data_IF_694865607431
#
_entry.id   IF_694865607431
#
_cell.length_a   1.000
_cell.length_b   1.000
_cell.length_c   1.000
_cell.angle_alpha   90.00
_cell.angle_beta   90.00
_cell.angle_gamma   90.00
#
_symmetry.space_group_name_H-M   'P 1'
#
loop_
_entity.id
_entity.type
_entity.pdbx_description
1 polymer ?
#
# COMPACT_ATOMS: atom_id res chain seq x y z
N UNK A 1 13.76 42.32 -59.39
CA UNK A 1 13.58 41.18 -58.53
C UNK A 1 12.67 41.63 -57.18
N UNK A 2 11.31 41.87 -57.25
CA UNK A 2 10.94 40.68 -56.28
C UNK A 2 11.12 41.24 -54.96
N UNK A 3 10.84 41.74 -53.73
CA UNK A 3 9.26 41.74 -53.00
C UNK A 3 9.33 41.39 -51.77
N UNK A 4 9.12 42.62 -50.80
CA UNK A 4 8.94 42.18 -49.42
C UNK A 4 7.69 42.44 -49.16
N UNK A 5 7.28 41.19 -48.86
CA UNK A 5 5.64 41.12 -47.90
C UNK A 5 5.67 39.43 -47.41
N UNK A 6 5.33 39.24 -46.33
CA UNK A 6 4.35 39.48 -45.59
C UNK A 6 4.70 39.39 -43.59
N UNK A 7 4.37 40.34 -42.97
CA UNK A 7 3.37 40.56 -41.96
C UNK A 7 3.28 39.42 -40.86
N UNK A 8 3.36 39.16 -39.90
CA UNK A 8 2.09 39.50 -38.39
C UNK A 8 2.50 40.23 -37.04
N UNK A 9 1.49 41.10 -36.56
CA UNK A 9 1.78 41.62 -35.48
C UNK A 9 1.68 41.22 -34.14
N UNK A 10 1.98 41.61 -33.15
CA UNK A 10 2.34 40.99 -31.27
C UNK A 10 1.08 41.10 -31.12
N UNK A 11 0.32 40.10 -30.75
CA UNK A 11 -0.66 39.78 -29.46
C UNK A 11 -0.53 40.44 -28.03
N UNK A 12 -1.03 41.27 -28.09
CA UNK A 12 -1.40 42.79 -27.06
C UNK A 12 -2.17 41.70 -25.88
N UNK A 13 -1.15 41.66 -24.28
CA UNK A 13 -1.75 41.05 -23.47
C UNK A 13 -2.54 42.17 -22.84
N UNK A 14 -4.09 42.35 -22.89
CA UNK A 14 -4.73 43.58 -22.03
C UNK A 14 -4.91 43.12 -20.34
N UNK A 15 -4.73 44.35 -19.62
CA UNK A 15 -5.26 44.89 -18.13
C UNK A 15 -6.33 44.37 -17.72
N UNK A 16 -6.46 43.55 -16.97
CA UNK A 16 -7.60 43.58 -15.80
C UNK A 16 -7.39 43.56 -13.91
N UNK A 17 -7.02 44.88 -13.65
CA UNK A 17 -8.11 45.45 -12.69
C UNK A 17 -7.58 45.43 -10.88
N UNK A 18 -7.83 46.43 -10.70
CA UNK A 18 -7.59 46.30 -9.25
C UNK A 18 -8.97 46.58 -8.56
N UNK A 19 -9.05 45.45 -7.38
CA UNK A 19 -9.85 46.04 -5.65
C UNK A 19 -10.73 44.86 -5.66
N UNK A 20 -11.77 45.38 -4.69
CA UNK A 20 -11.75 45.55 -3.39
C UNK A 20 -12.11 44.92 -1.92
N UNK A 21 -11.43 44.91 -0.67
CA UNK A 21 -11.77 44.64 0.18
C UNK A 21 -12.92 44.97 1.11
N UNK A 22 -14.02 44.81 1.40
CA UNK A 22 -15.10 45.27 1.80
C UNK A 22 -15.48 44.15 3.45
N UNK A 23 -15.27 44.42 4.60
CA UNK A 23 -15.77 43.72 5.79
C UNK A 23 -16.94 43.80 6.37
N UNK A 24 -17.88 43.07 6.48
CA UNK A 24 -18.31 43.55 7.71
C UNK A 24 -19.48 42.03 7.95
N UNK A 25 -19.31 41.24 9.52
CA UNK A 25 -20.49 40.79 10.43
C UNK A 25 -21.43 42.04 10.82
N UNK A 26 -22.55 41.33 11.48
CA UNK A 26 -23.25 39.80 12.66
C UNK A 26 -24.64 39.87 11.96
N UNK A 27 -25.27 38.92 12.64
CA UNK A 27 -26.93 39.03 12.74
C UNK A 27 -26.40 37.38 13.62
N UNK A 28 -26.73 37.52 15.19
CA UNK A 28 -27.36 36.58 15.64
C UNK A 28 -29.02 36.71 15.74
N UNK A 29 -29.64 35.12 15.98
CA UNK A 29 -30.49 35.02 16.04
C UNK A 29 -30.14 33.78 17.23
N UNK A 30 -30.81 33.75 18.30
CA UNK A 30 -30.77 32.99 19.39
C UNK A 30 -31.94 31.74 19.26
N UNK A 31 -31.88 30.72 19.97
CA UNK A 31 -31.68 29.85 21.51
C UNK A 31 -32.70 28.96 21.12
N UNK A 32 -32.61 28.02 22.26
CA UNK A 32 -31.76 27.04 22.97
C UNK A 32 -31.57 25.24 22.78
N UNK A 33 -30.44 25.09 23.28
CA UNK A 33 -30.00 23.50 23.81
C UNK A 33 -30.88 22.63 23.46
N UNK A 34 -30.19 21.39 22.57
CA UNK A 34 -30.04 20.07 23.36
C UNK A 34 -28.78 19.60 23.25
N UNK A 35 -28.18 19.07 24.54
CA UNK A 35 -26.69 18.13 25.08
C UNK A 35 -27.38 17.39 23.39
N UNK A 36 -26.84 16.97 22.21
CA UNK A 36 -26.43 15.96 21.60
C UNK A 36 -25.02 15.89 22.14
N UNK A 37 -25.07 14.96 23.07
CA UNK A 37 -23.45 13.99 23.19
C UNK A 37 -22.43 13.68 22.11
N UNK A 38 -21.29 14.39 21.99
CA UNK A 38 -20.43 14.09 20.65
C UNK A 38 -19.93 12.95 20.95
N UNK A 39 -20.53 12.25 20.43
CA UNK A 39 -19.72 10.50 20.48
C UNK A 39 -19.26 10.52 19.12
N UNK A 40 -17.59 10.23 19.05
CA UNK A 40 -16.25 10.22 18.09
C UNK A 40 -16.72 9.24 17.54
N UNK A 41 -17.20 10.11 16.25
CA UNK A 41 -17.43 8.49 14.83
C UNK A 41 -16.30 7.66 15.02
N UNK A 42 -16.09 6.53 15.75
CA UNK A 42 -15.36 5.14 14.83
C UNK A 42 -15.62 4.73 13.47
N UNK A 43 -14.57 5.21 12.65
CA UNK A 43 -15.36 4.11 11.78
C UNK A 43 -15.47 2.48 11.88
N UNK A 44 -16.33 2.04 11.46
CA UNK A 44 -16.71 0.30 11.40
C UNK A 44 -15.73 -0.45 10.89
N UNK A 45 -14.69 0.10 9.97
CA UNK A 45 -13.99 -0.61 9.03
C UNK A 45 -13.17 -1.13 10.03
N UNK A 46 -12.39 -0.48 10.78
CA UNK A 46 -11.46 -1.67 11.82
C UNK A 46 -11.56 -2.32 12.40
N UNK A 47 -13.08 -2.78 12.90
CA UNK A 47 -13.93 -4.00 14.17
C UNK A 47 -14.00 -5.50 13.41
N UNK A 48 -13.27 -5.03 11.93
CA UNK A 48 -13.30 -6.88 11.53
C UNK A 48 -12.68 -7.28 10.74
N UNK A 49 -11.67 -7.16 11.09
CA UNK A 49 -10.15 -7.60 9.95
C UNK A 49 -9.70 -8.85 10.91
N UNK A 50 -9.64 -10.19 9.92
CA UNK A 50 -8.73 -11.33 10.46
C UNK A 50 -7.05 -10.53 10.30
N UNK A 51 -6.59 -11.44 11.35
CA UNK A 51 -5.39 -11.52 11.62
C UNK A 51 -4.82 -12.70 11.12
N UNK A 52 -3.57 -12.89 10.40
CA UNK A 52 -2.81 -13.73 10.68
C UNK A 52 -1.26 -13.61 10.30
N UNK A 53 -0.44 -14.35 10.67
CA UNK A 53 0.40 -14.91 10.50
C UNK A 53 1.35 -15.59 9.55
N UNK A 54 2.79 -15.09 9.06
CA UNK A 54 2.85 -16.03 8.19
C UNK A 54 4.51 -16.37 8.78
N UNK A 55 4.79 -17.74 8.49
CA UNK A 55 6.48 -17.58 9.66
C UNK A 55 6.58 -19.08 8.16
N UNK A 56 8.41 -17.62 8.04
CA UNK A 56 8.94 -18.82 6.44
C UNK A 56 9.68 -19.62 7.55
N UNK A 57 9.56 -20.58 7.56
CA UNK A 57 10.73 -22.00 8.54
C UNK A 57 11.69 -21.76 7.66
N UNK A 58 12.43 -21.89 6.50
CA UNK A 58 13.31 -22.19 5.81
C UNK A 58 13.13 -21.17 4.46
N UNK A 59 14.73 -21.08 4.24
CA UNK A 59 14.99 -20.66 3.34
C UNK A 59 16.02 -20.99 2.47
N UNK A 60 16.54 -20.90 0.79
CA UNK A 60 17.83 -21.71 0.72
C UNK A 60 19.01 -21.40 1.02
N UNK A 61 19.94 -22.02 1.02
CA UNK A 61 21.52 -22.22 1.55
C UNK A 61 21.67 -20.98 1.19
N UNK A 62 21.45 -20.43 -0.29
CA UNK A 62 22.23 -19.41 -1.19
C UNK A 62 21.69 -17.78 -0.60
N UNK A 63 20.64 -17.70 0.24
CA UNK A 63 19.93 -16.65 0.89
C UNK A 63 21.21 -15.73 1.56
N UNK A 64 21.61 -14.39 1.23
CA UNK A 64 22.34 -13.72 1.83
C UNK A 64 22.01 -13.65 2.90
N UNK A 65 22.82 -13.56 4.48
CA UNK A 65 22.71 -13.62 5.82
C UNK A 65 22.02 -12.48 5.92
N UNK A 66 22.40 -11.11 5.14
CA UNK A 66 21.50 -9.96 5.31
C UNK A 66 20.35 -9.30 4.36
N UNK A 67 19.95 -10.04 3.67
CA UNK A 67 18.56 -10.55 2.68
C UNK A 67 17.66 -9.85 3.55
N UNK A 68 16.76 -9.36 3.07
CA UNK A 68 15.46 -8.75 4.07
C UNK A 68 14.35 -9.49 2.75
N UNK A 69 13.52 -10.49 3.54
CA UNK A 69 12.42 -11.23 2.78
C UNK A 69 11.08 -10.53 2.75
N UNK A 70 10.31 -9.71 1.84
CA UNK A 70 8.90 -9.26 1.45
C UNK A 70 7.74 -10.49 1.09
N UNK A 71 7.04 -10.22 1.14
CA UNK A 71 5.62 -10.75 0.19
C UNK A 71 5.00 -9.62 -0.85
N UNK A 72 4.68 -10.11 -1.38
CA UNK A 72 4.16 -9.37 -2.36
C UNK A 72 3.21 -10.36 -3.25
N UNK A 73 2.21 -9.28 -3.62
CA UNK A 73 0.29 -10.12 -4.24
C UNK A 73 -0.26 -9.32 -4.64
N UNK A 74 -1.59 -10.12 -5.06
CA UNK A 74 -2.59 -8.97 -5.61
C UNK A 74 -3.01 -7.61 -5.37
N UNK A 75 -2.77 -8.28 -3.52
CA UNK A 75 -3.04 -7.17 -2.44
C UNK A 75 -2.58 -5.81 -2.21
N UNK A 76 -1.05 -5.84 -2.88
CA UNK A 76 -0.14 -4.93 -2.85
C UNK A 76 0.16 -4.32 -4.56
N UNK A 77 -0.44 -5.09 -5.27
CA UNK A 77 -0.18 -4.81 -6.74
C UNK A 77 1.07 -5.39 -7.65
N UNK A 78 1.76 -6.96 -6.50
CA UNK A 78 3.11 -7.80 -6.71
C UNK A 78 4.36 -6.32 -6.58
N UNK A 79 4.20 -5.46 -6.06
CA UNK A 79 5.30 -4.33 -5.54
C UNK A 79 6.39 -5.20 -4.98
N UNK A 80 7.46 -5.63 -5.48
CA UNK A 80 8.72 -5.88 -4.88
C UNK A 80 9.01 -4.95 -3.65
N UNK A 81 9.88 -5.47 -2.91
CA UNK A 81 9.85 -4.70 -1.29
C UNK A 81 9.55 -3.57 -0.69
N UNK A 82 8.25 -3.79 -0.78
CA UNK A 82 7.63 -3.43 -0.04
C UNK A 82 7.86 -3.24 1.33
N UNK A 83 8.00 -2.13 1.75
CA UNK A 83 8.30 -2.32 3.38
C UNK A 83 6.97 -2.57 4.20
N UNK A 84 5.82 -2.27 3.71
CA UNK A 84 4.48 -2.40 4.29
C UNK A 84 4.33 -4.30 4.57
N UNK A 85 5.10 -4.81 3.80
CA UNK A 85 4.89 -6.32 4.02
C UNK A 85 6.46 -7.21 4.25
N UNK A 86 7.35 -6.38 4.59
CA UNK A 86 8.63 -6.74 5.11
C UNK A 86 8.89 -7.49 6.33
N UNK A 87 9.18 -8.88 5.82
CA UNK A 87 9.39 -10.12 7.33
C UNK A 87 10.21 -9.81 8.40
N UNK A 88 10.09 -9.69 9.41
CA UNK A 88 10.78 -9.31 11.02
C UNK A 88 12.06 -10.99 10.67
N UNK A 89 12.94 -11.12 10.87
CA UNK A 89 13.75 -12.01 11.42
C UNK A 89 13.52 -12.25 12.87
N UNK A 90 13.42 -13.63 13.00
CA UNK A 90 13.48 -14.45 14.58
C UNK A 90 14.38 -14.48 14.85
N UNK A 91 14.89 -14.31 16.16
CA UNK A 91 15.96 -15.33 16.90
C UNK A 91 16.52 -16.72 16.49
N UNK A 92 15.44 -17.03 16.18
CA UNK A 92 15.19 -18.86 16.12
C UNK A 92 15.66 -19.05 14.35
N UNK A 93 16.01 -18.07 14.04
CA UNK A 93 16.23 -17.97 12.35
C UNK A 93 14.92 -17.85 11.51
N UNK A 94 14.08 -17.99 12.04
CA UNK A 94 12.78 -17.99 11.12
C UNK A 94 12.63 -16.41 10.97
N UNK A 95 11.40 -16.48 9.97
CA UNK A 95 10.82 -14.94 9.85
C UNK A 95 9.52 -15.02 9.57
N UNK A 96 8.56 -13.89 10.71
CA UNK A 96 7.49 -13.30 10.24
C UNK A 96 7.12 -12.28 9.83
N UNK A 97 5.62 -12.30 9.63
CA UNK A 97 4.85 -11.19 9.56
C UNK A 97 3.52 -11.29 9.72
N UNK A 98 2.98 -10.14 10.12
CA UNK A 98 1.51 -10.13 10.21
C UNK A 98 0.68 -9.66 9.08
N UNK A 99 -0.16 -10.27 8.65
CA UNK A 99 -1.27 -10.00 7.76
C UNK A 99 -2.64 -9.39 7.89
N UNK A 100 -3.21 -8.38 8.01
CA UNK A 100 -5.04 -8.29 8.68
C UNK A 100 -5.05 -7.96 7.07
N UNK A 101 -6.30 -8.63 7.02
CA UNK A 101 -7.34 -8.65 5.78
C UNK A 101 -9.02 -8.62 6.33
N UNK A 102 -10.26 -8.31 5.47
CA UNK A 102 -11.25 -8.93 6.04
C UNK A 102 -11.85 -10.26 5.99
N UNK A 103 -12.33 -10.72 6.55
CA UNK A 103 -12.99 -12.27 6.29
C UNK A 103 -13.42 -12.40 4.95
N UNK A 104 -13.07 -13.41 4.66
CA UNK A 104 -13.07 -14.44 3.65
C UNK A 104 -12.45 -13.84 2.39
N UNK A 105 -11.41 -12.80 2.40
CA UNK A 105 -10.68 -12.52 1.29
C UNK A 105 -9.65 -13.54 0.84
N UNK A 106 -9.75 -13.64 -0.42
CA UNK A 106 -8.70 -14.62 -1.16
C UNK A 106 -7.16 -13.86 -1.61
N UNK A 107 -6.12 -13.89 -1.05
CA UNK A 107 -5.03 -13.65 -1.64
C UNK A 107 -3.89 -14.59 -2.57
N UNK A 108 -3.50 -14.07 -3.84
CA UNK A 108 -2.41 -14.85 -4.15
C UNK A 108 -0.97 -13.58 -3.75
N UNK A 109 0.03 -15.01 -3.57
CA UNK A 109 1.09 -13.93 -2.96
C UNK A 109 2.32 -15.09 -3.51
N UNK A 110 3.46 -14.23 -3.63
CA UNK A 110 4.88 -14.95 -3.38
C UNK A 110 5.86 -14.45 -2.43
N UNK A 111 7.19 -15.21 -2.15
CA UNK A 111 8.45 -14.57 -1.66
C UNK A 111 9.69 -13.38 -3.04
N UNK A 112 10.19 -12.42 -1.82
CA UNK A 112 10.97 -11.86 -2.54
C UNK A 112 12.52 -11.18 -2.08
N UNK A 113 13.39 -11.02 -2.42
CA UNK A 113 14.22 -10.65 -1.68
C UNK A 113 14.76 -8.71 -1.58
N UNK A 114 13.39 -8.06 -1.86
CA UNK A 114 13.65 -6.74 -2.45
C UNK A 114 14.06 -6.16 -4.03
N UNK A 115 14.15 -7.35 -4.93
CA UNK A 115 14.54 -7.03 -5.96
C UNK A 115 13.93 -7.77 -6.54
N UNK A 116 13.50 -7.53 -8.06
CA UNK A 116 12.40 -8.60 -9.58
C UNK A 116 13.20 -9.56 -9.32
N UNK A 117 14.77 -9.56 -9.44
CA UNK A 117 15.51 -11.05 -9.88
C UNK A 117 15.47 -11.85 -8.95
N UNK A 118 15.28 -11.55 -7.75
CA UNK A 118 15.02 -12.52 -6.33
C UNK A 118 13.57 -12.80 -6.17
N UNK A 119 12.96 -12.95 -7.04
CA UNK A 119 11.21 -13.93 -7.04
C UNK A 119 11.37 -15.12 -6.87
N UNK A 120 10.80 -15.62 -5.66
CA UNK A 120 11.11 -16.82 -5.14
C UNK A 120 10.41 -18.25 -6.43
N UNK A 121 11.03 -19.44 -6.84
CA UNK A 121 11.01 -20.21 -7.78
C UNK A 121 10.74 -21.51 -6.85
N UNK A 122 10.55 -22.53 -7.50
CA UNK A 122 10.35 -24.10 -7.36
C UNK A 122 11.80 -24.35 -6.85
N UNK A 123 11.76 -25.85 -6.37
CA UNK A 123 13.06 -26.62 -6.01
C UNK A 123 14.09 -27.08 -7.21
N UNK A 124 13.49 -26.54 -8.63
CA UNK A 124 14.24 -26.74 -9.91
C UNK A 124 14.54 -25.37 -10.69
N UNK A 125 14.35 -23.97 -9.63
CA UNK A 125 14.68 -22.83 -10.23
C UNK A 125 13.71 -22.48 -11.31
N UNK A 126 12.70 -22.92 -11.51
CA UNK A 126 11.20 -22.31 -12.38
C UNK A 126 10.46 -21.85 -11.84
N UNK A 127 9.77 -20.74 -13.11
CA UNK A 127 8.28 -20.12 -12.05
C UNK A 127 7.54 -21.13 -11.26
N UNK A 128 7.70 -20.58 -10.20
CA UNK A 128 6.43 -21.04 -9.31
C UNK A 128 4.99 -20.63 -9.12
N UNK A 129 4.07 -21.59 -9.45
CA UNK A 129 2.64 -20.60 -8.96
C UNK A 129 2.72 -20.18 -7.92
N UNK A 130 1.95 -19.29 -7.83
CA UNK A 130 1.65 -18.35 -6.81
C UNK A 130 0.91 -18.67 -5.57
N UNK A 131 1.68 -19.03 -4.55
CA UNK A 131 0.78 -19.31 -3.42
C UNK A 131 -0.48 -18.44 -3.07
N UNK A 132 -1.36 -19.36 -2.58
CA UNK A 132 -2.84 -18.87 -2.17
C UNK A 132 -3.48 -19.33 -0.51
N UNK A 133 -4.03 -18.27 -0.54
CA UNK A 133 -4.56 -18.07 1.64
C UNK A 133 -6.04 -17.60 1.32
N UNK A 134 -6.83 -18.03 2.07
CA UNK A 134 -8.18 -17.91 2.23
C UNK A 134 -8.19 -17.18 3.55
N UNK A 135 -8.38 -15.74 4.09
CA UNK A 135 -8.91 -15.80 5.77
C UNK A 135 -9.86 -15.88 6.31
N UNK A 136 -9.76 -17.57 6.57
CA UNK A 136 -11.58 -17.94 7.32
C UNK A 136 -11.24 -17.59 8.26
N UNK A 137 -10.21 -17.94 9.01
CA UNK A 137 -10.14 -17.42 10.86
C UNK A 137 -9.21 -16.52 11.07
N UNK A 138 -9.63 -16.23 12.17
CA UNK A 138 -8.82 -15.23 13.05
C UNK A 138 -7.84 -15.31 13.84
N UNK A 139 -6.72 -14.69 13.95
CA UNK A 139 -5.50 -15.26 14.63
C UNK A 139 -5.05 -16.48 13.50
N UNK A 140 -5.01 -16.74 12.73
CA UNK A 140 -4.53 -18.06 11.49
C UNK A 140 -3.00 -17.89 11.71
N UNK A 141 -2.33 -19.19 11.70
CA UNK A 141 -1.11 -19.44 11.12
C UNK A 141 -0.48 -20.14 10.03
N UNK A 142 0.11 -19.62 9.09
CA UNK A 142 0.60 -19.89 7.39
C UNK A 142 2.11 -20.25 8.16
N UNK A 143 2.62 -21.60 7.74
CA UNK A 143 4.25 -21.68 7.59
C UNK A 143 4.21 -22.29 5.96
N UNK A 144 5.54 -21.63 6.02
CA UNK A 144 5.95 -21.61 4.53
C UNK A 144 7.50 -21.87 4.85
N UNK A 145 7.95 -22.68 3.66
CA UNK A 145 9.31 -23.00 3.24
C UNK A 145 9.26 -22.50 1.75
N UNK A 146 10.68 -21.71 1.42
CA UNK A 146 11.49 -20.91 0.24
C UNK A 146 11.78 -21.75 -0.25
N UNK A 147 12.04 -22.71 -1.42
CA UNK A 147 13.20 -23.98 -1.73
C UNK A 147 14.09 -23.46 -2.55
N UNK A 148 13.75 -21.73 -3.17
CA UNK A 148 15.26 -21.47 -3.94
C UNK A 148 14.14 -19.47 -4.67
N UNK A 149 15.66 -19.09 -5.07
CA UNK A 149 14.82 -17.90 -5.36
C UNK A 149 15.36 -17.46 -6.59
#
# INVERSE_FOLDING_TARGET
MKGFLEIFIPFALIIVLLGVSFNKAPTTSQKPSDISTQIPSFSEDDENLFETTFIIISVPENTPEDATIYMMGNFNNWLVGDENYRFEKIEDGTYQLIIKMPPNTEILYNYNLGFSDYIEKDFYGNEKENRKYKFEYNRDVVRDEIESW
#
